data_IF_754484250686
#
_entry.id   IF_754484250686
#
_cell.length_a   1.000
_cell.length_b   1.000
_cell.length_c   1.000
_cell.angle_alpha   90.00
_cell.angle_beta   90.00
_cell.angle_gamma   90.00
#
_symmetry.space_group_name_H-M   'P 1'
#
loop_
_entity.id
_entity.type
_entity.pdbx_description
1 polymer ?
#
# COMPACT_ATOMS: atom_id res chain seq x y z
N UNK A 1 0.72 2.55 -45.88
CA UNK A 1 0.67 1.28 -44.95
C UNK A 1 0.27 1.59 -43.54
N UNK A 2 -0.79 2.01 -43.08
CA UNK A 2 -0.91 3.03 -41.96
C UNK A 2 -1.20 1.94 -40.43
N UNK A 3 -1.71 0.64 -41.21
CA UNK A 3 -1.91 -0.40 -40.07
C UNK A 3 -1.16 -0.73 -39.39
N UNK A 4 0.08 -1.16 -39.94
CA UNK A 4 1.12 -1.77 -39.80
C UNK A 4 2.34 -1.04 -38.28
N UNK A 5 2.12 0.92 -38.90
CA UNK A 5 2.64 1.47 -37.74
C UNK A 5 1.49 1.53 -36.55
N UNK A 6 0.58 1.13 -36.56
CA UNK A 6 -0.68 0.99 -35.45
C UNK A 6 -0.62 -0.21 -35.00
N UNK A 7 -0.11 -0.98 -35.25
CA UNK A 7 0.28 -2.43 -34.79
C UNK A 7 1.20 -2.25 -33.73
N UNK A 8 2.11 -1.87 -34.32
CA UNK A 8 3.93 -1.64 -33.39
C UNK A 8 3.52 -0.92 -32.70
N UNK A 9 2.61 0.28 -32.65
CA UNK A 9 2.83 1.12 -31.48
C UNK A 9 1.45 0.90 -30.42
N UNK A 10 0.81 -0.18 -30.70
CA UNK A 10 -0.15 -0.77 -30.09
C UNK A 10 0.53 -2.42 -29.30
N UNK A 11 1.96 -2.63 -29.78
CA UNK A 11 2.14 -3.15 -28.89
C UNK A 11 3.53 -2.86 -28.27
N UNK A 12 4.05 -1.86 -28.52
CA UNK A 12 4.87 -1.24 -27.47
C UNK A 12 4.26 -0.65 -26.39
N UNK A 13 2.56 -0.02 -26.01
CA UNK A 13 1.98 0.12 -25.04
C UNK A 13 1.83 -0.75 -24.21
N UNK A 14 1.31 -2.20 -25.02
CA UNK A 14 1.01 -3.15 -24.33
C UNK A 14 2.87 -3.84 -22.92
N UNK A 15 3.86 -3.46 -23.69
CA UNK A 15 5.28 -4.24 -23.11
C UNK A 15 5.35 -2.43 -21.97
N UNK A 16 5.02 -1.63 -22.04
CA UNK A 16 5.28 -0.70 -21.43
C UNK A 16 4.37 -0.89 -19.97
N UNK A 17 2.98 -1.23 -20.57
CA UNK A 17 1.92 -1.31 -18.96
C UNK A 17 2.34 -2.60 -18.33
N UNK A 18 2.84 -3.63 -18.64
CA UNK A 18 3.76 -4.55 -17.62
C UNK A 18 4.53 -4.25 -16.58
N UNK A 19 4.69 -3.11 -16.39
CA UNK A 19 5.69 -2.46 -15.13
C UNK A 19 5.02 -1.63 -14.17
N UNK A 20 3.87 -1.93 -14.39
CA UNK A 20 2.74 -0.99 -13.37
C UNK A 20 2.43 -2.07 -12.10
N UNK A 21 2.95 -3.05 -11.83
CA UNK A 21 2.50 -4.34 -11.29
C UNK A 21 3.57 -4.60 -10.29
N UNK A 22 4.03 -3.75 -9.12
CA UNK A 22 4.46 -3.79 -8.07
C UNK A 22 4.62 -5.61 -7.36
N UNK A 23 5.43 -6.27 -7.23
CA UNK A 23 5.34 -7.28 -6.32
C UNK A 23 4.69 -6.85 -5.20
N UNK A 24 3.20 -7.63 -5.20
CA UNK A 24 2.38 -7.40 -3.67
C UNK A 24 3.03 -8.68 -2.68
N UNK A 25 4.37 -7.68 -2.01
CA UNK A 25 5.22 -8.63 -0.87
C UNK A 25 3.40 -8.72 -0.15
N UNK A 26 3.00 -9.47 -0.01
CA UNK A 26 1.74 -9.81 0.67
C UNK A 26 2.28 -9.82 2.64
N UNK A 27 3.32 -8.54 3.06
CA UNK A 27 3.65 -8.38 4.10
C UNK A 27 2.48 -9.33 5.06
N UNK A 28 3.38 -10.53 5.82
CA UNK A 28 2.13 -11.27 6.84
C UNK A 28 1.50 -10.43 7.75
N UNK A 29 0.20 -10.62 7.62
CA UNK A 29 -0.78 -9.92 8.62
C UNK A 29 0.06 -9.75 9.91
N UNK A 30 0.50 -8.59 9.91
CA UNK A 30 0.79 -8.77 12.06
C UNK A 30 -0.05 -9.51 12.42
N UNK A 31 0.38 -10.45 12.90
CA UNK A 31 -0.28 -11.05 14.07
C UNK A 31 -0.29 -10.33 15.08
N UNK A 32 -1.20 -9.19 15.53
CA UNK A 32 -0.53 -8.14 16.58
C UNK A 32 -1.92 -7.95 17.37
N UNK A 33 -2.13 -8.28 18.53
CA UNK A 33 -3.25 -8.23 19.72
C UNK A 33 -3.52 -6.62 19.46
N UNK A 34 -2.08 -5.25 19.24
CA UNK A 34 -1.74 -3.96 19.24
C UNK A 34 -3.36 -3.90 18.48
N UNK A 35 -3.49 -4.69 17.02
CA UNK A 35 -4.53 -4.00 16.19
C UNK A 35 -5.97 -4.43 16.25
N UNK A 36 -6.29 -5.00 17.38
CA UNK A 36 -7.76 -5.45 17.66
C UNK A 36 -7.87 -4.10 18.75
N UNK A 37 -7.33 -3.53 19.38
CA UNK A 37 -8.12 -2.63 20.60
C UNK A 37 -8.21 -1.49 19.55
N UNK A 38 -9.38 -1.06 19.41
CA UNK A 38 -9.67 0.34 19.20
C UNK A 38 -8.96 1.17 19.40
N UNK A 39 -8.68 2.55 18.06
CA UNK A 39 -7.46 3.33 18.74
C UNK A 39 -8.53 4.06 19.39
N UNK A 40 -8.09 5.46 20.08
CA UNK A 40 -8.59 6.98 20.35
C UNK A 40 -8.39 7.60 19.70
N UNK A 41 -9.55 8.51 19.06
CA UNK A 41 -9.35 9.35 18.42
C UNK A 41 -8.20 10.43 17.67
N UNK A 42 -7.73 10.67 19.10
CA UNK A 42 -6.10 11.65 18.62
C UNK A 42 -5.42 10.78 17.97
N UNK A 43 -5.56 9.19 17.83
CA UNK A 43 -4.49 8.14 17.18
C UNK A 43 -4.94 8.23 15.64
N UNK A 44 -5.82 9.31 14.86
CA UNK A 44 -6.78 9.41 14.06
C UNK A 44 -5.96 9.98 12.89
N UNK A 45 -4.74 10.65 13.41
CA UNK A 45 -4.19 11.81 13.04
C UNK A 45 -3.06 11.11 12.71
N UNK A 46 -2.34 9.83 13.10
CA UNK A 46 -1.27 9.20 13.03
C UNK A 46 -1.30 8.62 11.76
N UNK A 47 -1.56 8.45 10.90
CA UNK A 47 -1.83 7.62 9.33
C UNK A 47 -0.24 6.81 9.09
N UNK A 48 -0.88 6.31 8.21
CA UNK A 48 0.71 5.10 7.99
C UNK A 48 0.03 4.78 6.52
N UNK A 49 1.26 4.32 6.19
CA UNK A 49 0.68 3.24 4.79
C UNK A 49 2.14 2.80 4.16
N UNK A 50 2.39 1.82 3.19
CA UNK A 50 3.23 1.23 2.64
C UNK A 50 4.52 2.10 2.46
N UNK A 51 4.11 3.57 2.04
CA UNK A 51 5.22 4.52 1.76
C UNK A 51 5.64 5.70 2.73
N UNK A 52 4.29 5.79 3.94
CA UNK A 52 5.15 6.52 5.13
C UNK A 52 4.81 5.50 6.39
N UNK A 53 6.05 4.81 6.79
CA UNK A 53 5.93 4.30 8.03
C UNK A 53 5.62 5.08 9.30
N UNK A 54 5.21 4.24 10.18
CA UNK A 54 5.46 4.86 11.74
C UNK A 54 6.42 5.07 11.72
N UNK A 55 6.54 6.80 12.71
CA UNK A 55 8.29 7.14 12.97
C UNK A 55 8.50 6.56 14.52
N UNK A 56 7.79 5.89 15.40
CA UNK A 56 8.10 5.12 16.14
C UNK A 56 8.84 3.58 15.97
N UNK A 57 9.50 3.32 16.49
CA UNK A 57 10.23 1.82 16.04
C UNK A 57 9.46 0.60 17.25
N UNK A 58 8.20 0.79 17.99
CA UNK A 58 7.67 0.23 18.38
C UNK A 58 6.35 0.35 18.24
N UNK A 59 5.77 1.23 17.10
CA UNK A 59 4.83 1.10 16.65
C UNK A 59 4.56 0.03 15.37
N UNK A 60 3.21 -0.07 15.39
CA UNK A 60 2.83 -0.58 13.58
C UNK A 60 1.73 0.17 13.20
N UNK A 61 1.91 -0.13 11.82
CA UNK A 61 0.67 0.38 11.23
C UNK A 61 -0.97 -0.45 11.52
N UNK A 62 -1.98 -0.84 11.88
CA UNK A 62 -3.08 -1.14 11.61
C UNK A 62 -3.90 -0.42 11.13
N UNK A 63 -4.96 -1.58 10.12
CA UNK A 63 -6.23 -0.87 9.59
C UNK A 63 -6.86 -0.83 10.70
N UNK A 64 -7.81 0.35 10.51
CA UNK A 64 -9.20 1.09 11.73
C UNK A 64 -10.07 1.63 11.04
N UNK A 65 -11.19 2.22 11.88
CA UNK A 65 -12.06 2.93 11.67
C UNK A 65 -11.32 4.29 10.48
N UNK A 66 -10.50 4.66 11.38
CA UNK A 66 -9.95 6.20 10.34
C UNK A 66 -8.91 5.76 9.53
N UNK A 67 -8.84 4.34 8.85
CA UNK A 67 -7.87 4.09 8.02
C UNK A 67 -7.09 3.24 8.67
N UNK A 68 -5.72 3.52 7.97
CA UNK A 68 -4.19 2.97 8.58
C UNK A 68 -3.62 3.64 9.48
N UNK A 69 -3.61 3.61 10.48
CA UNK A 69 -2.56 3.90 11.73
C UNK A 69 -1.68 4.06 12.37
N UNK A 70 -0.93 4.30 13.16
CA UNK A 70 0.11 4.25 13.65
C UNK A 70 -0.24 3.75 15.04
N UNK A 71 -0.13 2.37 15.94
CA UNK A 71 -0.58 2.06 17.32
C UNK A 71 0.50 1.05 17.77
N UNK A 72 0.88 1.66 19.02
CA UNK A 72 1.91 1.23 19.71
C UNK A 72 1.71 -0.57 19.61
N UNK A 73 2.52 -1.91 19.52
CA UNK A 73 2.63 -2.75 19.96
C UNK A 73 2.47 -3.71 20.80
#
# INVERSE_FOLDING_TARGET
>A
MPTQALLLILLLCMLLLQVQGGYHELKRKPSQKACEKKPSMDLCSNHCSYFLKCPEANAICCPTFCGNVCMSR
#
